data_IF_683817667455
#
_entry.id   IF_683817667455
#
_cell.length_a   1.000
_cell.length_b   1.000
_cell.length_c   1.000
_cell.angle_alpha   90.00
_cell.angle_beta   90.00
_cell.angle_gamma   90.00
#
_symmetry.space_group_name_H-M   'P 1'
#
loop_
_entity.id
_entity.type
_entity.pdbx_description
1 polymer ?
#
# COMPACT_ATOMS: atom_id res chain seq x y z
N UNK A 1 -8.45 -8.24 -1.31
CA UNK A 1 -9.03 -6.73 -0.93
C UNK A 1 -8.58 -5.10 -1.07
N UNK A 2 -7.34 -4.77 -0.55
CA UNK A 2 -6.55 -3.25 -0.65
C UNK A 2 -6.35 -2.96 -1.74
N UNK A 3 -6.17 -4.07 -3.31
CA UNK A 3 -5.72 -3.45 -4.37
C UNK A 3 -6.64 -2.69 -5.00
N UNK A 4 -8.55 -2.99 -5.27
CA UNK A 4 -9.44 -1.77 -5.77
C UNK A 4 -9.56 -0.53 -4.72
N UNK A 5 -9.29 -0.75 -3.13
CA UNK A 5 -9.24 0.64 -2.46
C UNK A 5 -8.25 1.19 -2.68
N UNK A 6 -6.86 0.98 -2.89
CA UNK A 6 -6.03 1.48 -3.54
C UNK A 6 -6.51 2.27 -4.79
N UNK A 7 -6.74 1.66 -5.39
CA UNK A 7 -7.17 2.40 -6.78
C UNK A 7 -8.40 3.44 -6.90
N UNK A 8 -9.01 3.05 -5.79
CA UNK A 8 -9.59 4.34 -5.88
C UNK A 8 -9.65 5.68 -5.51
N UNK A 9 -8.47 5.60 -4.37
CA UNK A 9 -7.80 6.32 -3.54
C UNK A 9 -7.12 7.16 -4.77
N UNK A 10 -6.38 6.34 -5.41
CA UNK A 10 -5.12 6.92 -6.25
C UNK A 10 -6.38 8.17 -7.27
N UNK A 11 -7.59 7.18 -7.89
CA UNK A 11 -8.20 7.68 -9.11
C UNK A 11 -9.22 9.34 -8.46
N UNK A 12 -9.30 9.25 -7.05
CA UNK A 12 -9.58 10.17 -6.34
C UNK A 12 -8.91 11.45 -6.17
N UNK A 13 -7.41 11.39 -6.34
CA UNK A 13 -6.65 12.36 -6.26
C UNK A 13 -5.65 11.89 -5.24
N UNK A 14 -5.78 11.43 -4.20
CA UNK A 14 -4.58 10.98 -3.22
C UNK A 14 -3.50 10.10 -3.62
N UNK A 15 -2.16 10.93 -2.56
CA UNK A 15 -1.05 10.15 -3.19
C UNK A 15 -0.84 8.79 -1.95
N UNK A 16 -0.61 8.19 -2.80
CA UNK A 16 -0.54 6.52 -2.15
C UNK A 16 0.93 6.14 -2.18
N UNK A 17 1.37 5.40 -1.21
CA UNK A 17 2.41 4.72 -0.90
C UNK A 17 2.21 3.55 -0.81
N UNK A 18 2.25 2.48 -1.44
CA UNK A 18 2.32 1.36 -1.43
C UNK A 18 3.43 0.00 -0.87
N UNK A 19 2.82 -0.63 0.04
CA UNK A 19 4.37 -1.76 0.48
C UNK A 19 3.38 -3.34 0.06
N UNK A 20 3.88 -4.27 -0.34
CA UNK A 20 3.71 -5.57 -0.16
C UNK A 20 4.68 -6.48 -0.31
N UNK A 21 4.67 -7.70 -0.09
CA UNK A 21 5.56 -9.07 -0.48
C UNK A 21 5.73 -9.58 -1.75
N UNK A 22 4.56 -9.17 -2.05
CA UNK A 22 4.65 -9.62 -3.90
C UNK A 22 4.33 -8.03 -4.27
N UNK A 23 5.34 -7.65 -4.73
CA UNK A 23 5.13 -6.30 -5.77
C UNK A 23 4.32 -6.75 -6.78
N UNK A 24 4.44 -7.66 -7.49
CA UNK A 24 3.69 -8.01 -8.52
C UNK A 24 2.03 -7.57 -8.39
N UNK A 25 1.47 -8.03 -7.32
CA UNK A 25 0.17 -7.38 -6.80
C UNK A 25 -0.24 -6.25 -6.93
N UNK A 26 0.71 -5.37 -7.19
CA UNK A 26 0.73 -3.38 -6.78
C UNK A 26 1.10 -3.02 -8.39
N UNK A 27 1.42 -3.78 -9.22
CA UNK A 27 2.46 -3.47 -10.84
C UNK A 27 1.52 -2.78 -11.67
N UNK A 28 -0.27 -2.35 -11.38
CA UNK A 28 -0.92 -1.86 -11.50
C UNK A 28 -1.76 -0.11 -10.84
N UNK A 29 -1.39 -0.77 -9.22
CA UNK A 29 -1.41 0.30 -9.00
C UNK A 29 -0.61 1.60 -9.29
N UNK A 30 1.02 0.91 -9.36
CA UNK A 30 2.33 2.07 -9.65
C UNK A 30 2.15 2.29 -10.56
N UNK A 31 1.57 1.39 -12.09
CA UNK A 31 0.90 2.31 -13.15
C UNK A 31 -0.08 3.30 -13.09
N UNK A 32 -1.47 3.00 -12.37
CA UNK A 32 -1.91 4.49 -11.79
C UNK A 32 -1.15 5.86 -11.34
N UNK A 33 -0.33 5.47 -10.54
CA UNK A 33 0.36 6.66 -10.16
C UNK A 33 0.83 6.58 -8.45
N UNK A 34 0.62 5.06 -8.21
CA UNK A 34 1.51 4.67 -6.70
C UNK A 34 2.69 4.69 -6.57
N UNK A 35 3.35 4.91 -5.25
CA UNK A 35 4.56 5.48 -5.07
C UNK A 35 4.89 3.91 -4.38
N UNK A 36 6.22 3.26 -4.87
CA UNK A 36 6.42 2.10 -4.47
C UNK A 36 7.23 2.56 -2.70
N UNK A 37 7.34 1.76 -1.92
CA UNK A 37 8.18 2.17 -0.43
C UNK A 37 9.03 0.46 -0.50
N UNK A 38 9.77 0.52 -0.26
CA UNK A 38 10.87 -0.89 -0.21
C UNK A 38 10.47 -1.58 1.32
N UNK A 39 10.00 -0.88 2.47
CA UNK A 39 9.63 -1.36 3.84
C UNK A 39 8.52 -0.81 4.05
N UNK A 40 7.59 -1.04 5.31
CA UNK A 40 6.67 -0.62 5.57
C UNK A 40 6.72 0.48 6.73
N UNK A 41 8.23 0.66 6.96
CA UNK A 41 8.97 1.58 7.92
C UNK A 41 8.54 2.96 6.80
N UNK A 42 9.44 3.06 5.54
CA UNK A 42 9.24 4.05 4.74
C UNK A 42 7.94 4.62 4.30
N UNK A 43 7.26 3.42 3.87
CA UNK A 43 5.13 4.18 4.19
C UNK A 43 5.09 5.18 5.27
N UNK A 44 5.34 4.13 6.51
CA UNK A 44 5.24 5.29 7.68
C UNK A 44 5.66 6.55 7.65
N UNK A 45 6.68 6.65 7.08
CA UNK A 45 7.40 7.54 7.65
C UNK A 45 6.61 8.95 6.09
N UNK A 46 5.92 8.33 5.27
CA UNK A 46 5.51 9.11 4.20
C UNK A 46 4.17 9.67 4.13
N UNK A 47 3.33 9.03 5.18
CA UNK A 47 1.83 8.69 5.14
C UNK A 47 1.22 9.09 6.68
N UNK A 48 -0.06 10.29 6.33
CA UNK A 48 -0.62 10.42 7.39
C UNK A 48 -1.92 9.90 7.92
N UNK A 49 -2.33 8.58 6.85
CA UNK A 49 -2.72 7.76 7.49
C UNK A 49 -2.22 6.49 6.73
N UNK A 50 -2.63 5.27 7.80
CA UNK A 50 -2.46 3.61 7.06
C UNK A 50 -3.31 2.61 6.96
N UNK A 51 -3.43 2.32 6.02
CA UNK A 51 -4.23 1.26 5.20
C UNK A 51 -3.89 0.15 5.52
N UNK A 52 -4.19 -1.29 6.74
CA UNK A 52 -3.44 -2.53 6.29
C UNK A 52 -4.95 -3.23 5.66
N UNK A 53 -4.62 -4.16 4.63
CA UNK A 53 -5.68 -5.13 4.12
C UNK A 53 -4.55 -6.59 3.75
N UNK A 54 -4.40 -7.63 4.91
CA UNK A 54 -3.57 -8.37 5.11
C UNK A 54 -4.35 -9.85 5.03
N UNK A 55 -4.08 -10.84 5.02
CA UNK A 55 -4.93 -11.70 4.93
C UNK A 55 -5.01 -12.25 6.25
N UNK A 56 -4.56 -11.70 7.64
CA UNK A 56 -4.90 -12.38 9.19
C UNK A 56 -4.09 -11.18 9.94
N UNK A 57 -3.80 -11.57 10.79
CA UNK A 57 -3.70 -10.57 11.67
C UNK A 57 -2.34 -11.20 12.33
N UNK A 58 -1.84 -12.43 11.66
CA UNK A 58 -0.30 -13.07 11.19
C UNK A 58 0.49 -12.02 11.12
N UNK A 59 0.54 -11.56 10.00
CA UNK A 59 1.09 -11.17 9.09
C UNK A 59 1.76 -9.55 9.73
N UNK A 60 0.60 -9.05 10.56
CA UNK A 60 0.62 -8.20 11.55
C UNK A 60 1.71 -7.99 12.65
N UNK A 61 3.13 -8.80 12.87
CA UNK A 61 4.13 -8.86 13.78
C UNK A 61 4.29 -7.42 14.35
N UNK A 62 5.13 -7.39 15.42
CA UNK A 62 5.80 -6.50 16.71
C UNK A 62 7.03 -6.70 16.21
N UNK A 63 7.82 -6.03 15.06
CA UNK A 63 9.13 -6.10 15.29
C UNK A 63 10.09 -5.50 16.43
#
# INVERSE_FOLDING_TARGET
MGNPIASNLIGSGHQLFLNDINKKSSENLLEEGGTWCESPKEVTGQSEVIFLSLPSHVEVSVA
#
